data_IF_230343845350
#
_entry.id   IF_230343845350
#
_cell.length_a   1.000
_cell.length_b   1.000
_cell.length_c   1.000
_cell.angle_alpha   90.00
_cell.angle_beta   90.00
_cell.angle_gamma   90.00
#
_symmetry.space_group_name_H-M   'P 1'
#
loop_
_entity.id
_entity.type
_entity.pdbx_description
1 polymer ?
#
# COMPACT_ATOMS: atom_id res chain seq x y z
N UNK A 1 -23.64 -28.65 30.43
CA UNK A 1 -22.46 -29.10 29.93
C UNK A 1 -23.38 -30.06 29.03
N UNK A 2 -23.31 -29.65 27.80
CA UNK A 2 -23.98 -30.80 26.63
C UNK A 2 -23.21 -31.71 26.23
N UNK A 3 -23.70 -33.19 25.69
CA UNK A 3 -23.40 -33.98 25.63
C UNK A 3 -22.68 -34.33 24.10
N UNK A 4 -23.42 -33.32 23.24
CA UNK A 4 -22.61 -32.96 22.10
C UNK A 4 -20.98 -32.02 22.13
N UNK A 5 -20.85 -31.59 23.18
CA UNK A 5 -19.42 -30.91 23.48
C UNK A 5 -18.53 -31.47 24.10
N UNK A 6 -19.20 -32.56 24.93
CA UNK A 6 -18.20 -33.69 25.65
C UNK A 6 -17.68 -34.86 24.40
N UNK A 7 -18.72 -35.23 23.83
CA UNK A 7 -18.29 -36.25 22.33
C UNK A 7 -16.74 -35.37 21.64
N UNK A 8 -17.21 -34.02 21.23
CA UNK A 8 -16.41 -33.18 20.55
C UNK A 8 -15.26 -33.25 20.84
N UNK A 9 -15.00 -33.14 22.24
CA UNK A 9 -13.77 -32.40 23.45
C UNK A 9 -12.96 -34.01 23.23
N UNK A 10 -13.38 -35.34 23.69
CA UNK A 10 -13.15 -36.54 24.05
C UNK A 10 -12.70 -37.11 22.24
N UNK A 11 -13.40 -37.01 21.25
CA UNK A 11 -12.76 -37.48 20.00
C UNK A 11 -11.66 -36.92 19.49
N UNK A 12 -11.31 -34.90 19.75
CA UNK A 12 -10.14 -34.45 19.45
C UNK A 12 -8.98 -35.22 20.68
N UNK A 13 -9.16 -35.22 21.73
CA UNK A 13 -8.36 -35.19 22.44
C UNK A 13 -7.35 -37.15 22.64
N UNK A 14 -8.53 -37.75 22.80
CA UNK A 14 -8.17 -39.19 22.82
C UNK A 14 -8.12 -39.51 21.52
N UNK A 15 -8.47 -39.72 20.17
CA UNK A 15 -8.23 -40.24 19.16
C UNK A 15 -10.00 -41.60 19.39
N UNK A 16 -10.07 -41.75 18.08
CA UNK A 16 -11.33 -42.62 17.86
C UNK A 16 -12.16 -42.14 16.65
N UNK A 17 -11.89 -41.58 15.81
CA UNK A 17 -12.17 -41.22 14.46
C UNK A 17 -11.36 -40.34 13.61
N UNK A 18 -12.27 -39.35 12.63
CA UNK A 18 -11.60 -38.48 12.18
C UNK A 18 -11.08 -37.15 12.89
N UNK A 19 -9.78 -36.88 12.66
CA UNK A 19 -9.54 -35.69 13.70
C UNK A 19 -10.04 -34.18 13.36
N UNK A 20 -9.79 -34.22 11.96
CA UNK A 20 -10.48 -33.16 11.36
C UNK A 20 -11.83 -33.11 11.14
N UNK A 21 -12.55 -34.36 11.56
CA UNK A 21 -14.35 -33.70 11.87
C UNK A 21 -14.54 -33.32 13.07
N UNK A 22 -13.30 -33.75 14.49
CA UNK A 22 -13.50 -33.34 15.67
C UNK A 22 -13.55 -32.17 15.56
N UNK A 23 -11.96 -31.32 14.97
CA UNK A 23 -12.12 -30.00 15.09
C UNK A 23 -12.91 -29.31 14.46
N UNK A 24 -13.88 -29.70 13.15
CA UNK A 24 -14.96 -29.19 12.75
C UNK A 24 -16.11 -28.64 13.63
N UNK A 25 -16.39 -30.11 14.44
CA UNK A 25 -17.20 -29.90 15.23
C UNK A 25 -17.12 -28.64 16.21
N UNK A 26 -16.00 -28.72 17.03
CA UNK A 26 -15.65 -27.90 18.17
C UNK A 26 -15.50 -26.67 17.82
N UNK A 27 -15.14 -25.98 16.12
CA UNK A 27 -15.81 -24.81 15.74
C UNK A 27 -17.22 -24.76 15.70
N UNK A 28 -17.58 -25.52 15.05
CA UNK A 28 -19.62 -25.20 14.83
C UNK A 28 -19.68 -25.41 16.10
N UNK A 29 -19.21 -25.86 17.41
CA UNK A 29 -19.57 -25.40 18.76
C UNK A 29 -19.51 -24.02 19.08
N UNK A 30 -18.08 -24.00 19.05
CA UNK A 30 -17.64 -22.36 19.02
C UNK A 30 -18.51 -21.04 18.70
N UNK A 31 -18.75 -21.38 17.36
CA UNK A 31 -19.88 -20.46 16.75
C UNK A 31 -21.35 -20.46 16.70
N UNK A 32 -21.87 -21.35 17.01
CA UNK A 32 -23.48 -21.45 17.93
C UNK A 32 -23.83 -21.20 19.65
N UNK A 33 -22.80 -21.08 20.24
CA UNK A 33 -22.67 -20.72 21.48
C UNK A 33 -22.10 -20.12 22.11
N UNK A 34 -22.23 -18.35 22.67
CA UNK A 34 -21.05 -18.08 23.25
C UNK A 34 -20.39 -18.39 24.62
N UNK A 35 -21.70 -19.04 25.17
CA UNK A 35 -20.98 -19.85 26.70
C UNK A 35 -20.51 -21.42 26.53
N UNK A 36 -20.44 -22.02 25.31
CA UNK A 36 -19.96 -23.13 25.28
C UNK A 36 -18.29 -22.59 24.81
N UNK A 37 -18.14 -21.04 23.20
CA UNK A 37 -17.17 -21.04 23.38
C UNK A 37 -16.32 -20.08 24.01
N UNK A 38 -16.71 -19.66 25.07
CA UNK A 38 -15.98 -19.74 26.46
C UNK A 38 -14.99 -20.81 27.30
N UNK A 39 -16.02 -22.01 27.60
CA UNK A 39 -15.86 -23.15 28.32
C UNK A 39 -14.85 -24.08 27.54
N UNK A 40 -14.98 -24.16 25.96
CA UNK A 40 -13.80 -24.99 25.19
C UNK A 40 -12.43 -25.41 25.34
N UNK A 41 -11.80 -23.73 25.45
CA UNK A 41 -10.40 -23.66 26.07
C UNK A 41 -10.40 -24.53 27.27
N UNK A 42 -10.91 -24.00 28.15
CA UNK A 42 -10.97 -24.92 29.68
C UNK A 42 -10.92 -26.52 29.75
N UNK A 43 -11.09 -26.68 28.57
CA UNK A 43 -11.55 -28.53 28.54
C UNK A 43 -9.91 -29.36 27.77
N UNK A 44 -9.50 -28.26 27.60
CA UNK A 44 -7.69 -28.27 26.93
C UNK A 44 -7.89 -28.20 25.20
N UNK A 45 -9.19 -27.97 24.73
CA UNK A 45 -9.11 -28.14 23.02
C UNK A 45 -8.34 -27.31 22.58
N UNK A 46 -7.73 -26.23 23.09
CA UNK A 46 -6.84 -25.51 22.53
C UNK A 46 -5.26 -25.84 22.36
N UNK A 47 -4.61 -26.41 23.29
CA UNK A 47 -3.33 -27.17 23.11
C UNK A 47 -3.74 -28.34 21.84
N UNK A 48 -4.28 -28.98 21.91
CA UNK A 48 -4.56 -29.90 21.25
C UNK A 48 -4.78 -29.47 19.87
N UNK A 49 -5.25 -28.34 19.58
CA UNK A 49 -5.36 -27.52 18.04
C UNK A 49 -4.17 -27.09 17.78
N UNK A 50 -3.56 -26.23 18.51
CA UNK A 50 -2.37 -26.06 18.38
C UNK A 50 -1.38 -26.67 18.09
N UNK A 51 -1.25 -28.02 18.86
CA UNK A 51 -0.50 -29.27 18.29
C UNK A 51 -0.71 -30.01 16.76
N UNK A 52 -1.94 -30.28 16.65
CA UNK A 52 -2.75 -31.12 15.48
C UNK A 52 -2.18 -29.68 14.46
N UNK A 53 -2.28 -28.37 14.60
CA UNK A 53 -1.72 -27.28 13.40
C UNK A 53 -1.01 -27.87 13.10
N UNK A 54 0.55 -28.21 14.36
CA UNK A 54 1.75 -27.83 13.82
C UNK A 54 2.43 -29.17 13.74
N UNK A 55 1.24 -30.17 13.53
CA UNK A 55 2.06 -31.65 13.22
C UNK A 55 2.48 -32.07 12.04
N UNK A 56 3.72 -32.58 11.99
CA UNK A 56 4.14 -32.85 10.16
C UNK A 56 3.80 -33.73 9.69
N UNK A 57 3.06 -34.44 10.56
CA UNK A 57 2.30 -35.84 9.36
C UNK A 57 0.94 -36.08 9.78
N UNK A 58 0.52 -35.01 9.84
CA UNK A 58 -0.95 -34.37 9.99
C UNK A 58 -1.55 -34.32 8.24
N UNK A 59 -2.30 -34.82 7.78
CA UNK A 59 -3.30 -34.89 6.88
C UNK A 59 -3.42 -33.17 6.67
N UNK A 60 -3.27 -32.17 5.29
CA UNK A 60 -3.18 -30.84 5.34
C UNK A 60 -5.03 -30.89 5.80
N UNK A 61 -6.06 -31.57 5.48
CA UNK A 61 -7.69 -31.16 5.80
C UNK A 61 -7.78 -31.09 6.95
N UNK A 62 -6.85 -31.78 7.90
CA UNK A 62 -6.47 -31.54 9.56
C UNK A 62 -6.04 -30.59 10.22
N UNK A 63 -4.90 -29.77 9.28
CA UNK A 63 -4.43 -29.06 9.97
C UNK A 63 -5.00 -27.56 9.35
N UNK A 64 -5.61 -27.84 8.63
CA UNK A 64 -7.04 -26.41 8.02
C UNK A 64 -8.09 -26.34 9.10
N UNK A 65 -8.25 -27.43 9.05
CA UNK A 65 -9.69 -28.16 10.38
C UNK A 65 -9.18 -27.22 11.72
N UNK A 66 -8.01 -27.18 12.19
CA UNK A 66 -7.50 -27.36 13.02
C UNK A 66 -7.64 -25.38 13.15
N UNK A 67 -6.96 -25.17 12.02
CA UNK A 67 -6.82 -23.43 12.11
C UNK A 67 -8.10 -22.76 12.00
N UNK A 68 -8.86 -23.56 11.28
CA UNK A 68 -10.29 -23.61 11.36
C UNK A 68 -10.83 -23.17 12.58
N UNK A 69 -11.22 -24.15 13.60
CA UNK A 69 -11.49 -24.59 14.95
C UNK A 69 -11.23 -22.94 15.86
N UNK A 70 -9.85 -23.34 15.94
CA UNK A 70 -8.94 -22.00 16.67
C UNK A 70 -9.77 -20.14 16.15
N UNK A 71 -9.82 -20.28 14.56
CA UNK A 71 -10.53 -19.16 14.54
C UNK A 71 -11.78 -18.66 15.16
N UNK A 72 -12.68 -19.49 14.86
CA UNK A 72 -13.98 -19.70 15.55
C UNK A 72 -13.49 -19.34 17.34
N UNK A 73 -13.05 -20.03 17.65
CA UNK A 73 -12.88 -19.96 19.05
C UNK A 73 -11.96 -18.48 19.14
N UNK A 74 -11.23 -17.51 18.20
CA UNK A 74 -10.53 -16.82 18.65
C UNK A 74 -11.71 -15.33 18.48
N UNK A 75 -12.37 -15.71 17.75
CA UNK A 75 -13.64 -14.80 16.99
C UNK A 75 -14.58 -14.10 18.42
N UNK A 76 -14.10 -12.95 18.07
CA UNK A 76 -15.27 -11.78 18.86
C UNK A 76 -14.56 -12.28 20.60
N UNK A 77 -13.37 -12.81 21.00
CA UNK A 77 -12.95 -13.42 22.04
C UNK A 77 -11.63 -13.37 22.67
N UNK A 78 -11.36 -11.82 23.56
CA UNK A 78 -10.10 -11.60 23.95
C UNK A 78 -9.43 -13.43 24.73
N UNK A 79 -10.06 -13.48 25.74
CA UNK A 79 -9.64 -14.43 26.02
C UNK A 79 -9.00 -15.44 25.72
N UNK A 80 -10.48 -15.95 24.49
CA UNK A 80 -9.47 -16.98 24.32
C UNK A 80 -8.13 -16.51 22.82
N UNK A 81 -8.55 -15.46 22.62
CA UNK A 81 -7.37 -15.19 21.79
C UNK A 81 -5.93 -15.54 22.72
N UNK A 82 -5.90 -14.46 23.73
CA UNK A 82 -5.08 -15.16 24.98
C UNK A 82 -4.57 -16.49 24.99
N UNK A 83 -5.39 -17.49 25.40
CA UNK A 83 -5.28 -18.71 25.62
C UNK A 83 -4.33 -19.19 24.07
N UNK A 84 -4.96 -19.10 22.94
CA UNK A 84 -4.38 -19.56 21.78
C UNK A 84 -3.00 -19.02 21.87
N UNK A 85 -2.55 -18.04 21.69
CA UNK A 85 -0.95 -17.16 21.57
C UNK A 85 -0.23 -18.33 22.94
N UNK A 86 -0.88 -18.40 24.24
CA UNK A 86 -0.31 -18.76 25.26
C UNK A 86 0.10 -20.46 24.89
N UNK A 87 -1.15 -21.14 24.34
CA UNK A 87 -0.79 -22.38 24.13
C UNK A 87 0.28 -22.43 22.79
N UNK A 88 1.24 -21.64 22.43
CA UNK A 88 2.35 -21.01 21.65
C UNK A 88 2.03 -21.87 19.93
N UNK A 89 0.89 -21.48 19.92
CA UNK A 89 0.54 -20.55 17.95
C UNK A 89 1.65 -20.26 17.35
N UNK A 90 2.19 -19.22 18.02
CA UNK A 90 3.27 -18.40 17.21
C UNK A 90 4.59 -18.90 16.71
N UNK A 91 5.10 -19.58 18.09
CA UNK A 91 5.95 -20.69 18.51
C UNK A 91 5.89 -21.77 16.93
N UNK A 92 4.72 -22.21 16.09
CA UNK A 92 4.79 -23.45 15.56
C UNK A 92 4.97 -22.68 13.90
N UNK A 93 4.99 -21.31 13.99
CA UNK A 93 4.39 -21.09 12.25
C UNK A 93 5.79 -20.91 11.43
N UNK A 94 7.29 -20.88 12.19
CA UNK A 94 8.06 -21.13 11.46
C UNK A 94 8.38 -22.63 10.70
N UNK A 95 7.53 -23.50 11.68
CA UNK A 95 7.60 -25.18 11.79
C UNK A 95 7.00 -25.07 10.08
N UNK A 96 6.07 -24.21 10.20
CA UNK A 96 4.78 -24.61 8.76
C UNK A 96 5.02 -23.80 7.47
N UNK A 97 5.87 -22.65 7.43
CA UNK A 97 6.52 -22.04 6.63
C UNK A 97 8.04 -23.24 6.27
N UNK A 98 8.34 -23.87 6.58
CA UNK A 98 9.58 -24.85 6.17
C UNK A 98 8.49 -26.31 5.61
N UNK A 99 7.61 -26.18 5.91
CA UNK A 99 6.55 -27.55 5.04
C UNK A 99 6.95 -27.53 3.68
N UNK A 100 7.31 -28.59 2.69
CA UNK A 100 7.10 -28.67 1.65
C UNK A 100 5.62 -28.17 1.20
N UNK A 101 4.89 -29.00 1.77
CA UNK A 101 3.30 -28.59 1.24
C UNK A 101 3.18 -27.17 2.11
N UNK A 102 2.85 -25.93 1.37
CA UNK A 102 2.64 -24.98 1.57
C UNK A 102 1.22 -24.95 1.75
N UNK A 103 0.12 -26.03 1.50
CA UNK A 103 -1.07 -25.52 1.64
C UNK A 103 -1.62 -24.46 2.74
N UNK A 104 -1.17 -25.44 4.14
CA UNK A 104 -1.57 -24.67 5.51
C UNK A 104 -0.89 -22.97 5.73
N UNK A 105 0.08 -22.80 5.48
CA UNK A 105 1.23 -21.87 4.79
C UNK A 105 -0.04 -20.25 4.18
N UNK A 106 -0.62 -20.93 3.14
CA UNK A 106 -1.31 -19.49 2.19
C UNK A 106 -3.09 -19.96 2.75
N UNK A 107 -3.13 -20.89 3.73
CA UNK A 107 -4.03 -20.59 3.80
C UNK A 107 -5.51 -20.09 4.58
N UNK A 108 -6.73 -19.86 4.19
CA UNK A 108 -7.07 -18.15 4.15
C UNK A 108 -7.48 -18.25 5.73
N UNK A 109 -8.15 -19.55 6.52
CA UNK A 109 -8.01 -20.16 7.70
C UNK A 109 -7.16 -19.50 8.59
N UNK A 110 -5.78 -19.98 8.02
CA UNK A 110 -4.86 -19.50 9.20
C UNK A 110 -4.62 -18.11 9.09
N UNK A 111 -4.48 -17.17 7.77
CA UNK A 111 -4.30 -16.32 7.69
C UNK A 111 -5.46 -14.96 8.83
N UNK A 112 -6.75 -15.81 8.51
CA UNK A 112 -7.48 -15.03 9.38
C UNK A 112 -7.87 -15.12 10.71
N UNK A 113 -7.14 -16.80 11.05
CA UNK A 113 -7.00 -16.83 12.50
C UNK A 113 -5.56 -15.73 13.11
N UNK A 114 -4.40 -15.49 12.30
CA UNK A 114 -3.73 -14.89 12.37
C UNK A 114 -3.70 -12.84 12.40
N UNK A 115 -4.58 -12.92 11.54
CA UNK A 115 -5.64 -11.78 11.93
C UNK A 115 -6.21 -11.00 13.15
N UNK A 116 -7.19 -12.20 13.84
CA UNK A 116 -7.75 -12.29 14.60
C UNK A 116 -6.83 -11.99 15.79
N UNK A 117 -5.78 -12.84 15.92
CA UNK A 117 -4.91 -12.76 16.74
C UNK A 117 -4.33 -11.65 17.27
N UNK A 118 -3.55 -10.90 15.63
CA UNK A 118 -3.10 -9.30 15.50
C UNK A 118 -3.61 -8.29 16.39
N UNK A 119 -5.05 -8.73 16.89
CA UNK A 119 -5.92 -7.42 17.35
C UNK A 119 -5.63 -7.22 19.23
N UNK A 120 -4.52 -8.51 19.18
CA UNK A 120 -4.22 -8.51 20.57
C UNK A 120 -2.90 -7.42 20.68
N UNK A 121 -2.34 -6.51 19.95
CA UNK A 121 -1.65 -5.89 20.05
C UNK A 121 -2.19 -4.66 20.21
N UNK A 122 -3.66 -4.32 20.27
CA UNK A 122 -4.13 -3.50 20.44
C UNK A 122 -4.58 -3.71 21.86
N UNK A 123 -4.01 -3.70 22.74
CA UNK A 123 -4.19 -4.04 23.99
C UNK A 123 -2.95 -4.65 25.52
N UNK A 124 -3.65 -4.15 26.51
CA UNK A 124 -2.01 -5.12 27.34
C UNK A 124 -1.53 -6.31 27.46
N UNK A 125 -1.71 -6.91 26.53
CA UNK A 125 -1.56 -8.71 26.15
C UNK A 125 0.22 -8.26 25.71
N UNK A 126 1.10 -8.39 26.03
CA UNK A 126 2.80 -8.32 25.83
C UNK A 126 2.69 -9.31 24.52
N UNK A 127 2.24 -9.25 23.19
CA UNK A 127 2.74 -9.72 22.12
C UNK A 127 3.92 -9.64 21.63
N UNK A 128 4.61 -10.51 21.42
CA UNK A 128 5.81 -10.35 20.49
C UNK A 128 5.83 -10.56 19.55
N UNK A 129 5.70 -9.82 17.90
CA UNK A 129 5.41 -10.57 17.06
C UNK A 129 6.68 -10.56 16.10
N UNK A 130 7.32 -9.86 16.81
CA UNK A 130 9.21 -9.80 15.75
C UNK A 130 9.79 -11.14 15.08
N UNK A 131 9.55 -12.11 16.37
CA UNK A 131 9.98 -13.40 15.64
C UNK A 131 9.83 -14.43 14.58
N UNK A 132 8.38 -14.27 15.49
CA UNK A 132 7.85 -15.15 14.46
C UNK A 132 6.37 -14.44 13.25
N UNK A 133 5.82 -13.83 13.90
CA UNK A 133 4.50 -13.46 13.28
C UNK A 133 4.72 -12.81 12.17
N UNK A 134 5.40 -11.67 12.43
CA UNK A 134 5.98 -10.84 11.36
C UNK A 134 6.26 -11.54 10.16
N UNK A 135 7.45 -12.22 10.52
CA UNK A 135 7.94 -12.85 9.54
C UNK A 135 7.22 -13.82 8.67
N UNK A 136 6.20 -14.80 9.40
CA UNK A 136 5.33 -15.26 8.60
C UNK A 136 4.37 -14.75 7.75
N UNK A 137 3.86 -13.69 8.42
CA UNK A 137 3.23 -12.83 7.46
C UNK A 137 3.76 -12.17 6.06
N UNK A 138 5.05 -11.73 6.46
CA UNK A 138 5.46 -11.24 4.88
C UNK A 138 5.84 -12.76 4.03
N UNK A 139 6.35 -13.75 4.89
CA UNK A 139 6.56 -15.03 3.55
C UNK A 139 5.06 -15.28 2.99
N UNK A 140 4.13 -15.74 3.64
CA UNK A 140 2.77 -15.42 3.18
C UNK A 140 2.49 -14.85 2.48
N UNK A 141 2.76 -13.43 2.48
CA UNK A 141 2.44 -12.16 1.24
C UNK A 141 3.35 -12.28 0.19
N UNK A 142 4.69 -13.00 0.25
CA UNK A 142 5.15 -13.29 -0.55
C UNK A 142 5.12 -14.61 -1.87
N UNK A 143 4.48 -15.45 -1.50
CA UNK A 143 4.33 -16.85 -2.27
C UNK A 143 3.69 -16.10 -3.16
N UNK A 144 4.33 -17.23 -4.36
CA UNK A 144 3.53 -16.72 -5.28
C UNK A 144 2.23 -17.56 -5.83
N UNK A 145 1.72 -17.79 -4.96
CA UNK A 145 0.22 -18.47 -5.54
C UNK A 145 -0.61 -18.54 -4.54
N UNK A 146 -0.29 -17.53 -3.24
CA UNK A 146 -1.32 -17.14 -2.19
C UNK A 146 -2.56 -16.40 -2.88
N UNK A 147 -3.55 -16.97 -2.48
CA UNK A 147 -4.77 -16.32 -2.70
C UNK A 147 -5.31 -14.54 -2.50
N UNK A 148 -5.82 -13.67 -3.33
CA UNK A 148 -5.48 -12.86 -2.91
C UNK A 148 -6.39 -12.37 -1.39
N UNK A 149 -7.54 -13.35 -1.13
CA UNK A 149 -8.14 -13.19 0.07
C UNK A 149 -7.22 -13.38 1.58
N UNK A 150 -6.34 -14.28 1.24
CA UNK A 150 -5.33 -15.05 2.54
C UNK A 150 -4.10 -13.41 1.92
N UNK A 151 -3.39 -12.89 1.09
CA UNK A 151 -3.00 -11.75 1.48
C UNK A 151 -3.51 -10.67 1.92
N UNK A 152 -4.67 -9.96 1.63
CA UNK A 152 -5.45 -9.04 2.24
C UNK A 152 -5.62 -9.36 3.87
N UNK A 153 -6.32 -11.23 4.20
CA UNK A 153 -5.98 -11.09 5.76
C UNK A 153 -4.25 -10.91 6.25
N UNK A 154 -3.50 -11.30 5.82
CA UNK A 154 -2.05 -10.78 6.28
C UNK A 154 -1.73 -8.94 6.32
N UNK A 155 -1.93 -8.85 5.42
CA UNK A 155 -2.06 -7.01 5.00
C UNK A 155 -2.88 -6.74 6.37
N UNK A 156 -3.89 -6.76 6.25
CA UNK A 156 -4.85 -6.29 7.78
C UNK A 156 -4.05 -6.60 8.87
N UNK A 157 -3.37 -7.97 8.95
CA UNK A 157 -3.04 -8.37 10.33
C UNK A 157 -2.08 -7.63 10.52
N UNK A 158 -0.81 -6.68 9.24
CA UNK A 158 0.30 -6.23 9.53
C UNK A 158 -0.15 -4.76 9.95
N UNK A 159 -0.85 -4.48 9.68
CA UNK A 159 -1.91 -2.85 9.70
C UNK A 159 -2.25 -2.91 11.22
N UNK A 160 -3.09 -3.89 11.53
CA UNK A 160 -2.99 -4.04 13.45
C UNK A 160 -2.36 -4.36 14.27
N UNK A 161 -0.72 -4.89 13.54
CA UNK A 161 0.46 -4.84 14.66
C UNK A 161 0.65 -3.32 14.44
N UNK A 162 1.00 -2.40 13.02
CA UNK A 162 1.71 -1.12 12.52
C UNK A 162 0.38 0.20 13.93
N UNK A 163 -0.09 -0.45 14.14
CA UNK A 163 -0.89 0.73 14.80
C UNK A 163 0.04 1.17 16.07
N UNK A 164 0.45 0.14 16.62
CA UNK A 164 1.99 0.21 18.16
C UNK A 164 3.39 0.35 17.35
N UNK A 165 3.88 1.51 17.85
CA UNK A 165 4.87 2.22 17.54
C UNK A 165 6.36 1.43 17.36
N UNK A 166 6.73 0.20 18.26
CA UNK A 166 7.19 -0.79 18.45
C UNK A 166 7.13 -1.92 17.07
N UNK A 167 5.99 -2.14 17.43
CA UNK A 167 5.84 -3.29 16.04
C UNK A 167 5.68 -2.64 14.69
N UNK A 168 5.54 -1.58 14.48
CA UNK A 168 5.76 -1.02 13.12
C UNK A 168 7.39 -0.72 12.84
N UNK A 169 7.89 -0.51 13.56
CA UNK A 169 9.55 -0.58 13.51
C UNK A 169 10.14 -1.92 13.16
N UNK A 170 9.50 -3.32 13.66
CA UNK A 170 9.50 -4.52 13.56
C UNK A 170 9.12 -5.06 12.01
N UNK A 171 7.94 -4.48 11.51
CA UNK A 171 7.52 -4.38 10.49
C UNK A 171 8.30 -3.83 9.14
N UNK A 172 8.97 -2.78 9.54
CA UNK A 172 9.90 -2.05 8.65
C UNK A 172 11.25 -2.61 8.89
N UNK A 173 11.85 -3.30 9.75
CA UNK A 173 12.61 -4.17 9.81
C UNK A 173 12.77 -5.63 9.69
N UNK A 174 11.58 -6.09 9.27
CA UNK A 174 11.78 -7.45 8.93
C UNK A 174 11.97 -8.02 7.21
N UNK A 175 12.66 -8.64 7.16
CA UNK A 175 13.73 -8.74 6.24
C UNK A 175 12.50 -9.13 4.67
N UNK A 176 12.06 -8.42 3.91
CA UNK A 176 11.93 -8.42 2.48
C UNK A 176 10.37 -7.59 2.70
N UNK A 177 10.08 -6.99 3.95
CA UNK A 177 8.64 -6.53 3.95
C UNK A 177 8.61 -5.63 3.46
N UNK A 178 9.21 -4.26 2.94
CA UNK A 178 9.10 -3.01 2.52
C UNK A 178 8.70 -4.06 0.78
N UNK A 179 9.99 -4.86 0.32
CA UNK A 179 9.80 -5.23 -1.17
C UNK A 179 8.64 -6.35 -1.50
N UNK A 180 7.96 -6.79 -0.28
CA UNK A 180 6.72 -7.65 -0.94
C UNK A 180 5.66 -6.72 -0.89
N UNK A 181 5.63 -5.34 -0.12
CA UNK A 181 4.41 -4.24 -0.26
C UNK A 181 4.65 -4.09 -1.50
N UNK A 182 5.91 -3.12 -1.76
CA UNK A 182 5.77 -2.80 -3.18
C UNK A 182 5.85 -3.67 -4.52
N UNK A 183 5.88 -4.97 -4.59
CA UNK A 183 5.23 -5.57 -5.77
C UNK A 183 3.97 -5.97 -5.64
N UNK A 184 3.72 -6.06 -4.61
CA UNK A 184 1.75 -5.76 -4.23
C UNK A 184 1.55 -4.40 -4.88
N UNK A 185 1.61 -3.83 -4.68
CA UNK A 185 1.65 -2.21 -5.13
C UNK A 185 1.79 -2.08 -6.71
N UNK A 186 2.20 -2.85 -7.25
CA UNK A 186 3.04 -3.45 -9.16
C UNK A 186 2.30 -4.33 -9.66
N UNK A 187 1.83 -4.87 -8.99
CA UNK A 187 1.44 -6.58 -9.91
C UNK A 187 -0.55 -6.01 -10.13
N UNK A 188 -1.11 -4.69 -9.08
CA UNK A 188 -2.30 -4.20 -9.56
C UNK A 188 -2.16 -4.26 -11.06
N UNK A 189 -3.03 -4.16 -11.89
CA UNK A 189 -3.83 -4.55 -13.15
C UNK A 189 -4.05 -3.18 -13.56
N UNK A 190 -3.85 -1.94 -14.36
CA UNK A 190 -4.71 -1.25 -15.03
C UNK A 190 -6.25 -0.90 -15.05
N UNK A 191 -7.24 -0.69 -14.78
CA UNK A 191 -8.47 -1.11 -14.48
C UNK A 191 -8.71 -0.80 -16.39
N UNK A 192 -9.40 -1.99 -17.14
CA UNK A 192 -10.13 -1.78 -18.41
C UNK A 192 -11.37 -1.52 -18.80
N UNK A 193 -12.46 -1.40 -17.44
CA UNK A 193 -13.51 -0.84 -17.47
C UNK A 193 -13.59 -0.47 -16.28
N UNK A 194 -14.34 1.23 -16.40
CA UNK A 194 -15.08 1.86 -15.32
C UNK A 194 -15.81 1.23 -14.42
N UNK A 195 -15.45 -0.22 -14.21
CA UNK A 195 -16.29 -0.40 -12.72
C UNK A 195 -16.36 -0.27 -11.56
N UNK A 196 -16.88 0.45 -10.83
CA UNK A 196 -16.75 0.93 -9.65
C UNK A 196 -16.48 0.18 -7.94
N UNK A 197 -16.66 -0.75 -8.75
CA UNK A 197 -16.12 -1.37 -7.86
C UNK A 197 -14.38 -2.39 -7.52
N UNK A 198 -13.69 -2.12 -6.74
CA UNK A 198 -11.97 -1.99 -6.88
C UNK A 198 -11.85 -3.60 -7.16
N UNK A 199 -11.10 -4.34 -8.22
CA UNK A 199 -10.86 -5.72 -7.77
C UNK A 199 -9.90 -6.20 -6.62
N UNK A 200 -10.02 -7.54 -6.58
CA UNK A 200 -9.34 -8.01 -5.88
C UNK A 200 -7.93 -7.48 -5.78
N UNK A 201 -6.79 -7.87 -6.71
CA UNK A 201 -5.80 -6.86 -6.80
C UNK A 201 -5.72 -5.65 -6.57
N UNK A 202 -6.61 -4.43 -6.76
CA UNK A 202 -6.30 -3.53 -6.44
C UNK A 202 -6.94 -3.06 -5.02
N UNK A 203 -8.10 -3.50 -4.08
CA UNK A 203 -7.99 -4.28 -3.14
C UNK A 203 -6.24 -4.35 -2.16
N UNK A 204 -5.99 -5.42 -2.82
CA UNK A 204 -4.51 -5.70 -2.23
C UNK A 204 -3.62 -4.87 -2.45
N UNK A 205 -3.73 -4.19 -3.41
CA UNK A 205 -2.40 -2.85 -3.76
C UNK A 205 -2.30 -1.46 -2.69
N UNK A 206 -4.09 -1.04 -2.59
CA UNK A 206 -4.56 -0.11 -1.48
C UNK A 206 -3.73 -0.47 -0.06
N UNK A 207 -4.51 -1.87 0.21
CA UNK A 207 -4.09 -2.12 1.72
C UNK A 207 -2.15 -2.70 1.77
N UNK A 208 -1.76 -2.50 0.41
CA UNK A 208 0.10 -2.34 0.74
C UNK A 208 0.17 -0.97 0.71
N UNK A 209 -0.12 -0.22 0.56
CA UNK A 209 0.12 1.41 0.34
C UNK A 209 -0.39 1.64 1.73
N UNK A 210 -1.42 1.21 2.67
CA UNK A 210 -1.58 1.63 3.54
C UNK A 210 -0.22 1.28 4.58
N UNK A 211 0.04 -0.16 4.40
CA UNK A 211 0.59 -0.70 5.60
C UNK A 211 2.07 0.50 5.13
N UNK A 212 2.56 0.43 3.90
CA UNK A 212 3.77 1.45 3.66
C UNK A 212 3.41 2.65 4.37
N UNK A 213 2.61 2.94 4.55
CA UNK A 213 2.01 4.32 4.66
C UNK A 213 1.92 4.57 6.14
N UNK A 214 1.79 3.31 6.87
CA UNK A 214 1.84 3.33 8.48
C UNK A 214 3.73 3.66 8.98
N UNK A 215 4.23 2.48 8.05
CA UNK A 215 5.95 2.48 8.27
C UNK A 215 6.48 3.79 7.77
N UNK A 216 5.97 4.43 6.78
CA UNK A 216 6.67 5.98 6.82
C UNK A 216 6.29 7.17 7.78
N UNK A 217 5.05 6.98 8.00
CA UNK A 217 4.41 8.05 9.43
C UNK A 217 5.14 7.23 10.24
N UNK A 218 5.01 6.33 11.02
CA UNK A 218 4.88 5.71 12.25
C UNK A 218 6.84 5.10 12.43
N UNK A 219 6.84 4.52 11.56
CA UNK A 219 8.46 3.79 11.67
C UNK A 219 9.69 5.21 11.69
N UNK A 220 9.34 6.81 11.74
CA UNK A 220 10.13 7.70 11.66
C UNK A 220 10.84 7.87 10.31
N UNK A 221 12.46 7.98 11.03
CA UNK A 221 13.36 8.08 9.77
C UNK A 221 13.63 7.21 8.95
N UNK A 222 13.63 5.73 9.71
CA UNK A 222 13.78 4.36 9.32
C UNK A 222 13.18 3.82 8.69
N UNK A 223 12.17 4.02 9.21
CA UNK A 223 11.06 3.51 8.16
C UNK A 223 11.03 4.31 6.88
N UNK A 224 10.90 5.57 6.73
CA UNK A 224 11.49 6.22 5.44
C UNK A 224 12.39 6.08 4.62
N UNK A 225 13.54 5.63 5.06
CA UNK A 225 14.55 5.28 4.33
C UNK A 225 14.40 4.07 3.87
N UNK A 226 14.00 3.02 4.80
CA UNK A 226 13.81 1.48 4.53
C UNK A 226 13.10 1.44 2.88
N UNK A 227 12.06 2.25 2.88
CA UNK A 227 11.26 2.52 1.79
C UNK A 227 12.06 3.26 0.66
N UNK A 228 12.96 4.26 0.79
CA UNK A 228 13.30 4.75 0.12
C UNK A 228 14.38 3.87 -0.80
N UNK A 229 15.24 3.56 -0.13
CA UNK A 229 16.47 2.69 -0.36
C UNK A 229 15.98 1.53 -1.19
N UNK A 230 14.64 1.21 -1.24
CA UNK A 230 14.77 -0.31 -2.31
C UNK A 230 14.41 0.63 -3.74
N UNK A 231 14.97 -0.36 -4.60
CA UNK A 231 14.78 -0.41 -5.68
C UNK A 231 13.93 0.32 -6.48
N UNK A 232 12.60 -0.56 -6.50
CA UNK A 232 10.84 -0.74 -6.85
C UNK A 232 10.42 0.57 -6.39
N UNK A 233 10.95 1.46 -4.83
CA UNK A 233 9.92 1.91 -4.40
C UNK A 233 9.51 3.39 -6.00
N UNK A 234 10.41 3.85 -6.83
CA UNK A 234 9.98 4.84 -7.11
C UNK A 234 8.61 4.25 -8.16
N UNK A 235 9.17 3.34 -8.85
CA UNK A 235 8.40 2.90 -9.97
C UNK A 235 7.06 1.94 -9.75
N UNK A 236 6.82 1.52 -8.17
CA UNK A 236 5.31 0.92 -7.81
C UNK A 236 4.79 1.96 -7.30
N UNK A 237 5.50 3.34 -6.61
CA UNK A 237 4.85 4.26 -6.71
C UNK A 237 4.24 5.37 -7.66
N UNK A 238 4.55 5.36 -8.79
CA UNK A 238 4.31 5.91 -9.59
C UNK A 238 3.41 4.95 -10.59
N UNK A 239 3.88 4.06 -10.19
CA UNK A 239 2.54 3.42 -11.39
C UNK A 239 0.95 2.88 -10.33
N UNK A 240 1.44 3.73 -8.86
CA UNK A 240 0.40 3.38 -8.40
C UNK A 240 -0.57 5.16 -8.23
N UNK A 241 0.13 5.83 -8.67
CA UNK A 241 -0.31 7.40 -8.30
C UNK A 241 -0.87 7.16 -9.78
N UNK A 242 -0.19 6.98 -11.14
CA UNK A 242 -0.91 6.86 -12.03
C UNK A 242 -2.17 5.89 -12.41
N UNK A 243 -2.34 4.98 -11.69
CA UNK A 243 -3.65 3.97 -11.70
C UNK A 243 -5.22 5.25 -11.72
N UNK A 244 -5.81 4.78 -13.30
CA UNK A 244 -6.94 5.50 -13.21
C UNK A 244 -8.03 4.67 -12.40
N UNK A 245 -9.03 5.09 -11.66
CA UNK A 245 -9.92 4.81 -11.27
C UNK A 245 -9.98 4.44 -9.61
N UNK A 246 -8.69 4.15 -8.82
CA UNK A 246 -8.60 4.44 -7.83
C UNK A 246 -8.28 5.29 -6.64
N UNK A 247 -8.96 6.38 -6.59
CA UNK A 247 -8.89 7.27 -5.65
C UNK A 247 -7.93 7.10 -4.34
N UNK A 248 -8.49 5.80 -3.75
CA UNK A 248 -7.81 5.55 -2.65
C UNK A 248 -6.41 5.49 -2.88
N UNK A 249 -5.41 4.64 -4.11
CA UNK A 249 -4.62 3.99 -4.39
C UNK A 249 -3.62 5.57 -4.40
N UNK A 250 -4.01 6.43 -5.42
CA UNK A 250 -3.72 7.89 -6.02
C UNK A 250 -3.73 8.43 -4.48
N UNK A 251 -4.15 8.63 -3.53
CA UNK A 251 -3.95 9.27 -2.29
C UNK A 251 -2.69 8.62 -1.43
N UNK A 252 -2.51 7.18 -1.07
CA UNK A 252 -2.40 6.97 -0.36
C UNK A 252 -0.60 6.88 -0.98
N UNK A 253 -0.42 6.23 -2.23
CA UNK A 253 0.79 6.63 -3.31
C UNK A 253 1.52 8.05 -3.06
N UNK A 254 0.66 9.13 -3.41
CA UNK A 254 0.62 10.68 -3.20
C UNK A 254 1.57 10.82 -2.06
N UNK A 255 0.70 10.61 -0.92
CA UNK A 255 1.47 10.58 0.13
C UNK A 255 3.01 9.90 0.53
N UNK A 256 3.11 8.94 0.47
CA UNK A 256 4.63 8.19 0.24
C UNK A 256 5.82 9.07 -0.07
N UNK A 257 5.02 9.02 -1.68
CA UNK A 257 5.57 9.86 -2.31
C UNK A 257 6.31 11.47 -1.70
N UNK A 258 5.51 11.85 -1.02
CA UNK A 258 5.41 13.30 -0.17
C UNK A 258 6.44 12.99 0.86
N UNK A 259 6.00 11.97 1.39
CA UNK A 259 6.62 11.61 2.77
C UNK A 259 8.31 10.93 2.53
N UNK A 260 8.78 10.58 1.28
CA UNK A 260 9.80 10.22 0.97
C UNK A 260 10.52 11.04 0.07
N UNK A 261 10.16 11.81 -0.74
CA UNK A 261 10.95 12.55 -0.95
C UNK A 261 10.94 14.18 -0.43
N UNK A 262 10.19 14.37 1.20
CA UNK A 262 10.38 15.46 1.48
C UNK A 262 12.09 15.20 2.56
N UNK A 263 12.33 16.85 2.53
CA UNK A 263 13.72 17.04 2.96
C UNK A 263 14.80 16.64 2.51
N UNK A 264 15.88 17.12 2.35
CA UNK A 264 17.34 16.97 1.77
C UNK A 264 17.65 16.37 1.68
N UNK A 265 17.96 15.00 3.12
CA UNK A 265 18.48 13.91 3.33
C UNK A 265 17.83 12.70 3.01
N UNK A 266 18.32 11.80 1.51
CA UNK A 266 17.61 10.95 1.17
C UNK A 266 16.65 11.37 0.16
N UNK A 267 15.93 12.51 0.40
CA UNK A 267 14.57 13.22 -0.25
C UNK A 267 14.77 13.13 -1.91
N UNK A 268 16.55 14.01 -1.87
CA UNK A 268 17.16 14.54 -3.29
C UNK A 268 16.94 13.00 -4.12
N UNK A 269 17.56 11.70 -3.25
CA UNK A 269 17.63 10.58 -4.36
C UNK A 269 16.30 10.29 -4.98
N UNK A 270 15.56 10.20 -3.87
CA UNK A 270 14.17 9.65 -4.41
C UNK A 270 13.51 10.48 -5.05
N UNK A 271 13.39 12.22 -5.53
CA UNK A 271 13.11 12.86 -6.41
C UNK A 271 13.75 12.78 -7.92
N UNK A 272 15.28 12.42 -8.03
CA UNK A 272 15.88 12.23 -8.73
C UNK A 272 15.48 11.16 -9.64
N UNK A 273 15.55 10.04 -8.87
CA UNK A 273 14.91 8.76 -9.73
C UNK A 273 13.32 8.24 -9.89
N UNK A 274 12.52 9.32 -8.99
CA UNK A 274 11.21 10.20 -9.80
C UNK A 274 11.08 10.19 -10.76
N UNK A 275 11.91 11.58 -10.86
CA UNK A 275 12.20 12.18 -12.32
C UNK A 275 12.37 11.89 -13.75
N UNK A 276 13.34 10.92 -13.09
CA UNK A 276 14.06 9.71 -14.36
C UNK A 276 12.87 8.98 -14.90
N UNK A 277 12.14 8.21 -13.70
CA UNK A 277 10.80 7.56 -14.91
C UNK A 277 9.20 8.37 -15.03
N UNK A 278 10.05 9.75 -14.85
CA UNK A 278 8.53 10.29 -15.74
C UNK A 278 7.47 11.29 -14.61
N UNK A 279 7.88 10.47 -13.14
CA UNK A 279 6.90 11.28 -12.42
C UNK A 279 6.25 12.44 -12.68
N UNK A 280 7.00 13.54 -13.18
CA UNK A 280 6.10 15.19 -13.38
C UNK A 280 5.08 14.71 -14.27
N UNK A 281 4.41 14.11 -15.38
CA UNK A 281 3.25 13.97 -15.87
C UNK A 281 2.26 13.36 -15.28
N UNK A 282 3.04 12.27 -14.18
CA UNK A 282 2.16 11.61 -13.21
C UNK A 282 1.52 12.44 -12.00
N UNK A 283 2.63 13.30 -12.19
CA UNK A 283 1.95 14.05 -10.54
C UNK A 283 1.15 15.42 -10.98
N UNK A 284 1.04 15.95 -12.12
CA UNK A 284 0.52 16.76 -12.83
C UNK A 284 -0.78 16.46 -12.85
N UNK A 285 -0.85 15.14 -13.60
CA UNK A 285 -2.17 14.88 -13.77
C UNK A 285 -3.32 14.78 -12.37
N UNK A 286 -2.20 14.02 -11.76
CA UNK A 286 -3.01 13.71 -9.97
C UNK A 286 -3.01 15.34 -9.14
N UNK A 287 -2.54 16.26 -9.36
CA UNK A 287 -2.67 17.69 -8.70
C UNK A 287 -3.86 18.23 -9.67
N UNK A 288 -4.59 17.87 -11.17
CA UNK A 288 -5.88 18.09 -11.57
C UNK A 288 -6.95 17.20 -11.48
N UNK A 289 -6.85 16.29 -11.48
CA UNK A 289 -7.55 14.79 -11.18
C UNK A 289 -7.90 14.05 -10.47
N UNK A 290 -6.73 13.81 -9.38
CA UNK A 290 -6.74 13.18 -8.09
C UNK A 290 -8.22 13.82 -7.12
N UNK A 291 -7.98 13.48 -6.35
CA UNK A 291 -8.77 13.88 -5.06
C UNK A 291 -8.39 14.88 -4.63
N UNK A 292 -9.19 15.53 -3.26
CA UNK A 292 -8.86 16.92 -3.36
C UNK A 292 -7.21 17.13 -2.17
N UNK A 293 -7.44 16.09 -1.55
CA UNK A 293 -6.20 15.54 -0.51
C UNK A 293 -4.88 14.97 -1.61
N UNK A 294 -5.20 14.19 -2.51
CA UNK A 294 -4.21 13.64 -3.49
C UNK A 294 -3.49 14.78 -4.32
N UNK A 295 -4.25 16.40 -4.87
CA UNK A 295 -4.21 17.43 -5.60
C UNK A 295 -2.98 18.27 -5.02
N UNK A 296 -3.43 18.82 -3.39
CA UNK A 296 -2.72 19.29 -2.10
C UNK A 296 -1.37 18.64 -2.73
N UNK A 297 -1.29 17.64 -2.16
CA UNK A 297 -0.27 16.68 -1.87
C UNK A 297 0.50 16.82 -3.64
N UNK A 298 0.23 16.45 -4.19
CA UNK A 298 0.88 16.45 -5.48
C UNK A 298 1.35 17.82 -6.09
N UNK A 299 0.52 18.72 -6.03
CA UNK A 299 1.22 20.10 -6.13
C UNK A 299 2.18 20.54 -5.23
N UNK A 300 2.26 20.22 -3.99
CA UNK A 300 3.01 20.59 -3.03
C UNK A 300 4.61 19.88 -3.76
N UNK A 301 4.42 18.40 -4.29
CA UNK A 301 5.92 17.53 -4.51
C UNK A 301 6.11 18.03 -5.93
N UNK A 302 5.43 18.80 -6.80
CA UNK A 302 5.97 19.66 -7.77
C UNK A 302 6.57 20.87 -7.55
N UNK A 303 6.40 21.23 -6.90
CA UNK A 303 7.19 23.00 -6.41
C UNK A 303 8.78 21.59 -5.70
N UNK A 304 9.00 20.99 -5.45
CA UNK A 304 9.86 20.31 -4.64
C UNK A 304 10.84 19.91 -5.80
N UNK A 305 10.68 19.08 -6.84
CA UNK A 305 10.87 18.91 -8.14
C UNK A 305 11.45 20.29 -8.44
N UNK A 306 10.64 21.56 -9.17
CA UNK A 306 11.23 22.97 -9.26
C UNK A 306 12.58 23.36 -8.85
N UNK A 307 12.41 23.37 -7.68
CA UNK A 307 13.89 23.98 -7.08
C UNK A 307 14.78 22.85 -6.68
N UNK A 308 14.95 21.66 -6.81
CA UNK A 308 16.13 20.89 -7.25
C UNK A 308 16.49 21.12 -8.77
N UNK A 309 15.84 21.73 -9.39
CA UNK A 309 16.19 21.80 -10.73
C UNK A 309 17.01 23.27 -11.43
N UNK A 310 16.71 24.04 -10.63
CA UNK A 310 17.02 25.39 -10.16
C UNK A 310 18.23 25.36 -9.67
N UNK A 311 18.28 24.73 -8.36
CA UNK A 311 19.60 24.67 -7.70
C UNK A 311 20.71 23.76 -8.42
N UNK A 312 20.69 23.19 -8.94
CA UNK A 312 21.71 22.65 -10.22
C UNK A 312 21.99 23.41 -11.14
N UNK A 313 20.88 24.54 -11.74
CA UNK A 313 21.46 25.19 -12.79
C UNK A 313 21.62 26.73 -12.82
N UNK A 314 20.76 27.18 -11.38
CA UNK A 314 21.10 28.17 -10.53
C UNK A 314 22.98 29.03 -9.97
N UNK A 315 23.81 28.17 -10.42
CA UNK A 315 25.24 28.82 -9.98
C UNK A 315 25.81 29.63 -10.96
N UNK A 316 25.09 29.95 -11.90
CA UNK A 316 24.91 30.71 -13.41
C UNK A 316 24.41 32.02 -12.80
N UNK A 317 24.93 32.60 -11.77
CA UNK A 317 24.28 33.84 -11.14
C UNK A 317 24.78 34.68 -12.48
N UNK A 318 23.82 35.04 -13.65
CA UNK A 318 23.73 36.27 -14.55
C UNK A 318 23.97 37.75 -13.96
N UNK A 319 24.09 38.05 -13.65
CA UNK A 319 24.53 39.58 -12.86
C UNK A 319 24.11 40.47 -14.23
N UNK A 320 23.11 40.53 -14.83
CA UNK A 320 22.63 41.46 -15.94
C UNK A 320 21.34 42.52 -15.03
N UNK A 321 22.24 43.23 -14.29
CA UNK A 321 21.14 45.11 -14.08
C UNK A 321 22.16 45.64 -14.96
N UNK A 322 20.86 46.68 -15.93
CA UNK A 322 21.84 47.55 -16.32
C UNK A 322 22.38 49.00 -15.39
N UNK A 323 23.68 48.96 -15.75
CA UNK A 323 24.43 49.93 -15.17
C UNK A 323 24.49 51.53 -15.89
N UNK A 324 23.67 52.20 -15.38
CA UNK A 324 23.30 53.51 -15.84
C UNK A 324 24.79 54.60 -16.31
N UNK A 325 25.33 54.42 -16.82
CA UNK A 325 26.22 55.87 -17.02
C UNK A 325 26.06 56.26 -19.05
N UNK A 326 25.80 58.08 -18.60
CA UNK A 326 25.68 58.85 -19.24
C UNK A 326 26.91 59.70 -19.99
N UNK A 327 27.19 59.76 -21.31
CA UNK A 327 27.86 60.87 -21.63
C UNK A 327 28.03 61.12 -23.06
N UNK A 328 26.94 61.82 -23.62
CA UNK A 328 27.87 63.03 -24.88
C UNK A 328 28.15 62.58 -26.15
N UNK A 329 27.51 62.74 -27.17
CA UNK A 329 27.89 63.13 -28.54
C UNK A 329 29.48 63.70 -28.58
N UNK A 330 29.89 63.00 -29.78
CA UNK A 330 30.85 63.53 -30.97
C UNK A 330 30.87 63.27 -32.20
N UNK A 331 30.93 63.84 -33.02
CA UNK A 331 30.92 63.28 -34.69
C UNK A 331 31.78 62.94 -35.11
N UNK A 332 31.81 62.82 -36.68
CA UNK A 332 32.96 62.19 -37.94
C UNK A 332 33.29 61.31 -37.46
N UNK A 333 33.44 60.08 -38.82
CA UNK A 333 33.36 60.46 -40.13
C UNK A 333 33.76 59.06 -40.83
N UNK A 334 33.88 58.29 -41.51
CA UNK A 334 34.36 57.26 -42.23
C UNK A 334 33.13 56.26 -43.27
N UNK A 335 33.65 56.21 -44.81
CA UNK A 335 32.99 55.95 -45.01
C UNK A 335 33.42 54.41 -45.86
N UNK A 336 32.56 53.34 -46.13
CA UNK A 336 33.66 52.17 -47.06
C UNK A 336 33.04 50.77 -46.87
N UNK A 337 31.50 50.60 -47.31
CA UNK A 337 31.22 48.98 -47.56
C UNK A 337 30.24 48.27 -47.11
N UNK A 338 29.21 48.23 -47.89
CA UNK A 338 27.19 47.74 -48.56
C UNK A 338 28.75 46.26 -48.64
N UNK A 339 28.22 45.02 -48.62
CA UNK A 339 26.79 44.43 -48.34
C UNK A 339 26.10 43.63 -47.28
N UNK A 340 25.63 43.15 -47.23
CA UNK A 340 24.93 42.40 -46.12
C UNK A 340 23.82 41.64 -46.60
N UNK A 341 23.80 40.56 -46.00
CA UNK A 341 22.49 39.59 -46.56
C UNK A 341 22.77 38.45 -46.22
N UNK A 342 22.23 37.04 -45.43
CA UNK A 342 21.51 36.94 -45.20
C UNK A 342 21.31 35.56 -43.78
N UNK A 343 21.76 35.57 -42.75
CA UNK A 343 22.27 34.55 -41.44
C UNK A 343 21.13 34.05 -40.75
N UNK A 344 20.65 34.59 -39.86
CA UNK A 344 20.03 34.65 -38.56
C UNK A 344 18.21 34.42 -38.49
N UNK A 345 17.40 34.52 -39.48
CA UNK A 345 16.20 34.86 -39.36
C UNK A 345 15.54 33.22 -39.82
N UNK A 346 16.25 32.16 -39.96
CA UNK A 346 15.36 30.67 -39.99
C UNK A 346 15.69 29.44 -38.54
N UNK A 347 16.71 29.99 -37.90
CA UNK A 347 16.46 29.17 -36.33
C UNK A 347 15.67 29.85 -35.09
N UNK A 348 15.05 31.47 -35.46
CA UNK A 348 14.11 31.33 -34.54
C UNK A 348 12.95 31.69 -34.86
N UNK A 349 12.64 31.08 -36.37
CA UNK A 349 11.36 30.48 -37.32
C UNK A 349 11.33 29.29 -37.02
N UNK A 350 12.17 28.28 -37.07
CA UNK A 350 11.93 27.01 -36.54
C UNK A 350 11.59 26.74 -35.51
N UNK A 351 12.25 27.38 -34.54
CA UNK A 351 11.81 27.54 -32.98
C UNK A 351 10.23 27.95 -32.96
N UNK A 352 10.04 28.62 -33.11
CA UNK A 352 8.55 29.15 -33.44
C UNK A 352 7.81 28.23 -33.75
N UNK A 353 7.57 27.86 -34.89
CA UNK A 353 6.69 26.57 -36.08
C UNK A 353 6.51 25.84 -34.75
N UNK A 354 7.96 25.11 -33.85
CA UNK A 354 8.02 23.28 -33.44
C UNK A 354 7.20 23.99 -32.05
N UNK A 355 7.19 25.09 -31.56
CA UNK A 355 6.58 25.90 -30.28
C UNK A 355 5.07 25.23 -30.34
N UNK A 356 4.68 26.20 -32.04
CA UNK A 356 3.36 25.83 -32.09
C UNK A 356 2.81 24.75 -32.69
N UNK A 357 3.68 23.79 -32.69
CA UNK A 357 2.79 22.48 -33.50
C UNK A 357 2.67 22.02 -31.90
N UNK A 358 3.58 21.97 -30.87
CA UNK A 358 3.48 21.40 -29.64
C UNK A 358 2.27 21.91 -29.43
N UNK A 359 2.00 23.12 -29.07
CA UNK A 359 0.75 23.60 -28.77
C UNK A 359 -0.53 23.49 -29.43
N UNK A 360 -0.41 23.40 -30.50
CA UNK A 360 -1.63 23.13 -31.28
C UNK A 360 -1.77 21.54 -31.02
N UNK A 361 -0.76 20.10 -31.03
CA UNK A 361 -1.42 18.78 -30.65
C UNK A 361 -1.59 19.05 -28.73
N UNK A 362 -1.27 19.76 -28.28
CA UNK A 362 -1.85 19.61 -26.91
C UNK A 362 -3.19 20.19 -26.35
N UNK A 363 -3.60 21.10 -27.31
CA UNK A 363 -4.84 21.91 -27.33
C UNK A 363 -5.59 20.27 -27.95
N UNK A 364 -5.22 19.79 -29.20
CA UNK A 364 -6.20 18.76 -29.84
C UNK A 364 -6.04 17.41 -28.91
N UNK A 365 -5.43 17.23 -28.15
CA UNK A 365 -5.43 16.45 -27.21
C UNK A 365 -6.48 16.38 -25.88
N UNK A 366 -6.22 17.83 -25.68
CA UNK A 366 -6.86 18.29 -24.74
C UNK A 366 -8.18 18.21 -24.55
N UNK A 367 -9.16 18.89 -25.97
CA UNK A 367 -9.89 18.84 -26.53
C UNK A 367 -10.50 17.07 -26.88
N UNK A 368 -9.97 16.24 -27.50
CA UNK A 368 -10.13 14.90 -27.45
C UNK A 368 -10.32 14.43 -26.18
N UNK A 369 -9.42 15.27 -25.39
CA UNK A 369 -10.27 14.91 -23.59
C UNK A 369 -11.40 15.04 -22.95
N UNK A 370 -11.94 16.34 -22.99
CA UNK A 370 -13.04 16.85 -23.22
C UNK A 370 -13.79 16.57 -23.75
N UNK A 371 -13.80 16.27 -25.31
CA UNK A 371 -15.06 15.20 -25.86
C UNK A 371 -15.66 14.34 -25.28
N UNK A 372 -14.51 13.52 -25.41
CA UNK A 372 -14.62 11.75 -24.39
C UNK A 372 -15.76 12.38 -22.99
N UNK A 373 -15.22 13.35 -22.26
CA UNK A 373 -16.02 13.64 -21.00
C UNK A 373 -17.30 14.00 -21.64
N UNK A 374 -17.51 14.77 -22.16
CA UNK A 374 -19.07 15.22 -22.18
C UNK A 374 -19.66 14.50 -23.00
N UNK A 375 -19.11 13.22 -23.70
CA UNK A 375 -19.94 12.08 -24.50
C UNK A 375 -20.57 11.18 -23.24
N UNK A 376 -19.37 11.24 -21.96
CA UNK A 376 -19.33 10.10 -21.02
C UNK A 376 -20.57 11.02 -19.80
N UNK A 377 -21.05 12.24 -20.32
CA UNK A 377 -21.26 12.86 -18.93
C UNK A 377 -23.10 12.84 -19.82
N UNK A 378 -23.42 12.68 -20.96
CA UNK A 378 -24.81 12.82 -21.25
C UNK A 378 -25.35 11.18 -21.43
N UNK A 379 -24.78 10.46 -21.12
CA UNK A 379 -25.20 8.76 -20.27
C UNK A 379 -25.13 8.93 -18.88
N UNK A 380 -25.09 10.07 -18.08
CA UNK A 380 -25.02 9.68 -16.84
C UNK A 380 -26.99 10.73 -16.24
N UNK A 381 -27.03 11.24 -17.28
CA UNK A 381 -28.61 11.93 -16.92
C UNK A 381 -29.55 10.73 -16.83
N UNK A 382 -29.12 9.12 -17.21
CA UNK A 382 -30.61 8.74 -17.28
C UNK A 382 -30.72 7.77 -16.53
N UNK A 383 -29.43 7.95 -15.40
CA UNK A 383 -29.27 6.51 -14.28
C UNK A 383 -29.18 7.33 -12.99
N UNK A 384 -29.46 8.82 -12.80
CA UNK A 384 -29.34 9.15 -11.32
C UNK A 384 -31.01 9.56 -10.56
N UNK A 385 -31.59 8.83 -10.87
CA UNK A 385 -32.62 9.00 -9.68
C UNK A 385 -32.60 7.61 -8.69
N UNK A 386 -31.65 7.89 -7.45
CA UNK A 386 -32.10 7.37 -5.96
C UNK A 386 -30.95 6.79 -5.06
N UNK A 387 -30.74 7.31 -4.05
CA UNK A 387 -29.75 7.02 -2.83
C UNK A 387 -28.66 7.90 -2.81
N UNK A 388 -28.68 9.08 -2.39
CA UNK A 388 -27.80 9.69 -1.47
C UNK A 388 -28.08 10.06 0.02
N UNK A 389 -27.76 9.01 0.84
CA UNK A 389 -27.74 9.10 2.36
C UNK A 389 -26.65 8.00 3.26
N UNK A 390 -26.12 9.10 4.00
CA UNK A 390 -25.31 8.73 5.24
C UNK A 390 -23.95 8.82 5.27
N UNK A 391 -22.92 9.20 5.14
CA UNK A 391 -21.74 9.22 6.64
C UNK A 391 -21.28 10.72 6.75
N UNK A 392 -21.10 11.41 7.33
CA UNK A 392 -20.09 12.43 8.19
C UNK A 392 -18.87 11.18 8.83
N UNK A 393 -18.01 11.91 8.88
CA UNK A 393 -16.67 12.68 9.80
C UNK A 393 -15.29 13.37 9.62
N UNK A 394 -15.32 14.24 10.11
CA UNK A 394 -14.00 15.11 10.69
C UNK A 394 -12.86 14.40 10.50
N UNK A 395 -11.57 15.36 10.16
CA UNK A 395 -10.57 15.72 11.05
C UNK A 395 -9.53 15.11 11.34
N UNK A 396 -8.18 15.77 10.37
CA UNK A 396 -7.19 16.31 11.16
C UNK A 396 -5.86 16.77 10.27
N UNK A 397 -5.94 18.10 10.52
CA UNK A 397 -4.86 18.92 9.75
C UNK A 397 -3.60 18.87 10.52
N UNK A 398 -2.03 18.81 10.15
CA UNK A 398 -1.28 19.77 10.92
C UNK A 398 -0.72 20.73 9.88
N UNK A 399 0.11 22.18 10.78
CA UNK A 399 -0.07 23.22 10.40
C UNK A 399 1.46 23.59 9.16
N UNK A 400 1.16 24.77 8.97
CA UNK A 400 1.69 25.37 7.41
C UNK A 400 2.63 25.16 7.01
#
# INVERSE_FOLDING_TARGET
MGEAMRSAVKRLSFGGGDRAEAAREVGRLARADERTKRALPELGVVPVLVSMLGAADAHSGARVAAAGALLDLARGTHRNKVHIVKAGLLKKLPGLMADADRGLATSQELALLLLSLSSLADTDFPLSPAAELIPFLVAALGAPDAPAETRLACLAALRNLSAKLEHVRDVAAARGAVRVLLALCACAPQPKTTTKMPTMATATAEAALCVLGDIAAAGGAAGRSAIAEDEEAPGALLGAMARHGSAACQEHATYLVMALAHGNNGGNSMRRRMRELGAVQALLEVSLLGSPLAQRRAAKILQWFKDDGQSGDSRIRAHSGPRMEGASSSSCGGAGGRDGEDGEGHGAKAAGDAVDRIVKQSLDMNMRSIMRRATASVDMTSANTNKLLVASSSSKSLPC
#
